data_IF_360583575756
#
_entry.id   IF_360583575756
#
_cell.length_a   1.000
_cell.length_b   1.000
_cell.length_c   1.000
_cell.angle_alpha   90.00
_cell.angle_beta   90.00
_cell.angle_gamma   90.00
#
_symmetry.space_group_name_H-M   'P 1'
#
loop_
_entity.id
_entity.type
_entity.pdbx_description
1 polymer ?
#
# COMPACT_ATOMS: atom_id res chain seq x y z
N UNK A 1 2.38 21.47 -6.87
CA UNK A 1 1.46 20.39 -6.51
C UNK A 1 2.52 19.91 -5.22
N UNK A 2 2.33 20.18 -4.31
CA UNK A 2 3.23 18.88 -2.99
C UNK A 2 3.09 17.38 -3.47
N UNK A 3 3.84 16.84 -4.10
CA UNK A 3 4.25 15.49 -4.08
C UNK A 3 3.73 14.53 -3.09
N UNK A 4 4.06 14.88 -1.94
CA UNK A 4 3.77 13.81 -0.77
C UNK A 4 2.76 14.23 -0.20
N UNK A 5 1.11 13.94 -0.95
CA UNK A 5 0.38 14.53 0.32
C UNK A 5 -0.84 13.22 -0.07
N UNK A 6 -2.07 13.00 1.28
CA UNK A 6 -2.73 12.43 1.34
C UNK A 6 -2.25 10.90 0.91
N UNK A 7 -2.88 10.04 0.34
CA UNK A 7 -2.17 8.76 -0.26
C UNK A 7 -1.81 8.86 -1.48
N UNK A 8 -0.39 8.47 -1.64
CA UNK A 8 0.47 9.13 -2.00
C UNK A 8 1.53 7.86 -2.94
N UNK A 9 2.33 8.31 -3.53
CA UNK A 9 3.44 7.57 -4.49
C UNK A 9 4.69 7.72 -3.90
N UNK A 10 5.52 7.13 -3.26
CA UNK A 10 7.04 7.60 -3.64
C UNK A 10 7.94 6.74 -4.19
N UNK A 11 8.82 7.52 -5.35
CA UNK A 11 9.43 7.07 -6.47
C UNK A 11 10.90 6.61 -5.73
N UNK A 12 11.59 5.75 -6.00
CA UNK A 12 13.00 5.71 -5.56
C UNK A 12 13.82 6.69 -5.22
N UNK A 13 13.58 7.60 -6.40
CA UNK A 13 14.36 8.94 -6.56
C UNK A 13 14.24 10.07 -5.04
N UNK A 14 13.35 9.43 -4.23
CA UNK A 14 12.68 10.65 -3.30
C UNK A 14 13.93 10.35 -2.16
N UNK A 15 14.58 9.34 -1.84
CA UNK A 15 15.70 8.93 -1.14
C UNK A 15 16.97 8.05 -1.84
N UNK A 16 17.19 8.30 -3.11
CA UNK A 16 18.27 7.42 -4.32
C UNK A 16 18.11 8.62 -5.10
N UNK A 17 18.44 9.02 -5.33
CA UNK A 17 19.01 10.11 -6.57
C UNK A 17 19.73 9.72 -8.04
N UNK A 18 19.85 8.12 -7.81
CA UNK A 18 20.04 7.71 -8.85
C UNK A 18 18.72 6.06 -9.42
N UNK A 19 17.70 6.05 -8.39
CA UNK A 19 16.79 5.49 -8.42
C UNK A 19 15.79 6.54 -9.68
N UNK A 20 14.54 5.24 -9.63
CA UNK A 20 13.16 6.14 -10.70
C UNK A 20 12.95 7.57 -10.10
N UNK A 21 12.71 8.24 -10.80
CA UNK A 21 11.64 9.25 -11.08
C UNK A 21 10.42 8.83 -11.11
N UNK A 22 9.40 9.38 -10.97
CA UNK A 22 8.22 9.07 -10.95
C UNK A 22 7.76 8.79 -13.08
N UNK A 23 8.15 9.47 -13.74
CA UNK A 23 7.93 9.44 -14.96
C UNK A 23 8.92 8.10 -15.68
N UNK A 24 9.95 7.54 -14.76
CA UNK A 24 10.59 6.88 -15.00
C UNK A 24 10.21 5.17 -14.92
N UNK A 25 9.22 5.34 -13.51
CA UNK A 25 9.03 3.88 -13.01
C UNK A 25 7.83 2.86 -14.13
N UNK A 26 8.53 1.58 -14.75
CA UNK A 26 7.90 0.78 -15.51
C UNK A 26 6.02 0.78 -15.32
N UNK A 27 5.60 1.28 -16.23
CA UNK A 27 3.58 0.91 -16.40
C UNK A 27 3.80 -0.55 -15.71
N UNK A 28 4.55 -1.49 -16.33
CA UNK A 28 4.03 -3.09 -16.06
C UNK A 28 4.29 -2.91 -14.39
N UNK A 29 5.18 -2.37 -13.78
CA UNK A 29 5.44 -2.40 -12.59
C UNK A 29 4.16 -1.48 -11.07
N UNK A 30 3.46 -1.29 -11.78
CA UNK A 30 2.12 -0.07 -11.48
C UNK A 30 1.10 -1.10 -10.96
N UNK A 31 1.39 -2.43 -11.52
CA UNK A 31 0.15 -3.56 -11.01
C UNK A 31 0.69 -4.39 -10.45
N UNK A 32 0.48 -5.38 -9.88
CA UNK A 32 0.49 -6.72 -8.99
C UNK A 32 -0.16 -7.35 -7.46
N UNK A 33 0.19 -8.64 -7.42
CA UNK A 33 -0.16 -9.17 -6.54
C UNK A 33 -0.80 -8.15 -5.05
N UNK A 34 -1.85 -8.43 -4.77
CA UNK A 34 -1.70 -7.52 -3.38
C UNK A 34 -1.63 -8.42 -2.19
N UNK A 35 -0.72 -7.81 -1.28
CA UNK A 35 -0.04 -8.53 0.23
C UNK A 35 -0.42 -7.96 1.26
N UNK A 36 -1.83 -7.80 1.87
CA UNK A 36 -2.09 -7.33 3.18
C UNK A 36 -1.60 -7.45 4.49
N UNK A 37 -0.41 -7.63 5.31
CA UNK A 37 0.02 -7.64 6.07
C UNK A 37 -1.02 -6.62 7.37
N UNK A 38 -1.76 -7.69 8.63
CA UNK A 38 -3.07 -6.90 9.37
C UNK A 38 -1.97 -6.60 10.69
N UNK A 39 -1.19 -5.90 11.43
CA UNK A 39 -1.10 -5.76 12.57
C UNK A 39 -1.65 -4.74 13.14
N UNK A 40 -2.98 -4.13 13.23
CA UNK A 40 -3.93 -3.40 13.68
C UNK A 40 -4.21 -3.55 15.29
N UNK A 41 -4.41 -4.84 15.45
CA UNK A 41 -3.51 -5.46 16.96
C UNK A 41 -2.78 -4.52 17.53
N UNK A 42 -1.46 -4.76 17.35
CA UNK A 42 -0.29 -4.74 17.28
C UNK A 42 0.11 -2.72 17.98
N UNK A 43 -0.21 -2.53 16.65
CA UNK A 43 -0.39 -1.14 16.44
C UNK A 43 -1.10 -0.20 17.09
N UNK A 44 -2.30 -0.85 17.73
CA UNK A 44 -3.79 -0.65 18.66
C UNK A 44 -2.85 -0.62 20.28
N UNK A 45 -2.07 -1.40 20.72
CA UNK A 45 -1.67 -1.75 22.16
C UNK A 45 0.34 -1.02 21.85
N UNK A 46 0.45 -0.49 20.92
CA UNK A 46 1.64 0.56 20.68
C UNK A 46 2.06 0.79 19.17
N UNK A 47 1.88 2.13 19.16
CA UNK A 47 1.57 3.09 18.04
C UNK A 47 3.21 3.44 17.54
N UNK A 48 3.74 2.75 18.12
CA UNK A 48 5.52 2.76 17.40
C UNK A 48 5.81 1.31 16.97
N UNK A 49 4.73 0.43 16.88
CA UNK A 49 4.98 -1.24 16.39
C UNK A 49 5.07 -1.17 15.13
N UNK A 50 6.71 -1.78 15.03
CA UNK A 50 7.30 -2.17 13.65
C UNK A 50 7.26 -3.47 13.47
N UNK A 51 6.67 -3.71 11.96
CA UNK A 51 6.52 -4.93 11.64
C UNK A 51 7.90 -5.74 11.89
N UNK A 52 7.50 -7.09 11.93
CA UNK A 52 9.24 -8.16 12.21
C UNK A 52 8.93 -8.54 11.52
N UNK A 53 10.43 -9.55 10.94
CA UNK A 53 10.28 -10.85 10.30
C UNK A 53 9.28 -11.81 10.42
N UNK A 54 8.72 -11.77 11.97
CA UNK A 54 8.11 -12.46 12.18
C UNK A 54 6.45 -12.52 12.17
N UNK A 55 6.15 -11.21 11.94
CA UNK A 55 5.35 -11.12 11.30
C UNK A 55 4.63 -11.99 9.74
N UNK A 56 5.90 -11.32 9.10
CA UNK A 56 5.99 -11.92 7.46
C UNK A 56 5.88 -13.40 7.46
N UNK A 57 6.76 -14.36 8.11
CA UNK A 57 6.56 -15.57 8.71
C UNK A 57 5.60 -16.12 8.66
N UNK A 58 4.57 -15.70 10.23
CA UNK A 58 3.46 -15.91 10.13
C UNK A 58 2.25 -15.46 9.20
N UNK A 59 2.15 -14.32 8.29
CA UNK A 59 1.64 -14.57 7.33
C UNK A 59 1.80 -15.33 6.41
N UNK A 60 2.99 -15.42 5.78
CA UNK A 60 3.40 -16.67 5.04
C UNK A 60 3.06 -17.67 5.30
N UNK A 61 3.21 -18.34 6.36
CA UNK A 61 2.38 -19.49 6.53
C UNK A 61 0.99 -19.74 6.37
N UNK A 62 0.04 -18.79 6.36
CA UNK A 62 -0.94 -18.74 6.38
C UNK A 62 -1.70 -18.85 5.31
N UNK A 63 -1.02 -18.09 4.62
CA UNK A 63 -1.53 -17.14 2.87
C UNK A 63 -0.65 -17.58 1.77
N UNK A 64 0.66 -18.48 2.27
CA UNK A 64 1.52 -19.02 1.49
C UNK A 64 2.70 -17.75 0.98
N UNK A 65 3.97 -17.68 0.23
CA UNK A 65 4.86 -17.56 -0.19
C UNK A 65 4.31 -16.13 -0.39
N UNK A 66 5.32 -15.07 -0.46
CA UNK A 66 4.57 -13.47 -0.74
C UNK A 66 5.26 -13.91 -2.62
N UNK A 67 4.52 -13.56 -3.35
CA UNK A 67 4.45 -13.65 -4.65
C UNK A 67 5.30 -12.26 -5.43
N UNK A 68 6.18 -13.07 -6.34
CA UNK A 68 6.69 -12.18 -6.94
C UNK A 68 6.09 -11.19 -7.56
N UNK A 69 6.41 -9.58 -7.61
CA UNK A 69 5.51 -8.63 -8.42
C UNK A 69 4.74 -8.10 -6.99
N UNK A 70 5.16 -8.02 -6.01
CA UNK A 70 3.76 -8.13 -5.08
C UNK A 70 3.82 -6.85 -4.76
N UNK A 71 2.78 -6.12 -4.01
CA UNK A 71 2.24 -4.63 -3.23
C UNK A 71 1.96 -5.25 -1.80
N UNK A 72 3.37 -5.12 -1.39
CA UNK A 72 3.28 -5.69 0.11
C UNK A 72 3.06 -4.53 1.01
N UNK A 73 1.71 -4.58 1.51
CA UNK A 73 1.06 -3.52 2.63
C UNK A 73 0.35 -3.60 3.94
N UNK A 74 0.87 -2.69 4.60
CA UNK A 74 0.64 -2.62 5.95
C UNK A 74 -0.61 -2.14 6.30
N UNK A 75 -1.11 -3.00 7.22
CA UNK A 75 -2.76 -2.81 7.73
C UNK A 75 -2.68 -2.24 9.28
N UNK A 76 -2.13 -1.33 9.46
CA UNK A 76 -2.26 -0.96 10.91
C UNK A 76 -3.72 -0.42 11.53
N UNK A 77 -4.82 0.08 10.53
CA UNK A 77 -5.55 0.72 11.63
C UNK A 77 -5.31 2.29 11.51
N UNK A 78 -4.58 3.01 10.90
CA UNK A 78 -4.03 3.93 11.14
C UNK A 78 -5.26 4.88 10.20
N UNK A 79 -5.69 4.87 8.88
CA UNK A 79 -6.45 5.00 8.12
C UNK A 79 -7.87 5.93 8.58
N UNK A 80 -7.87 5.39 9.94
CA UNK A 80 -8.84 5.58 10.51
C UNK A 80 -8.47 6.91 11.57
N UNK A 81 -7.28 7.05 11.84
CA UNK A 81 -7.49 8.58 12.25
C UNK A 81 -7.44 9.94 11.61
N UNK A 82 -7.65 9.80 9.95
CA UNK A 82 -7.93 10.68 8.78
C UNK A 82 -9.38 11.76 9.15
N UNK A 83 -9.34 12.64 8.78
CA UNK A 83 -8.58 13.81 8.79
C UNK A 83 -7.44 14.31 10.00
N UNK A 84 -8.12 13.87 11.09
CA UNK A 84 -7.05 14.71 12.10
C UNK A 84 -5.71 14.95 12.19
N UNK A 85 -5.39 15.74 12.02
CA UNK A 85 -3.66 15.92 11.80
C UNK A 85 -3.04 15.25 13.32
N UNK A 86 -3.34 15.91 14.48
CA UNK A 86 -2.85 15.51 15.74
C UNK A 86 -3.01 14.06 16.06
N UNK A 87 -4.24 13.61 15.88
CA UNK A 87 -3.96 11.85 15.22
C UNK A 87 -3.37 11.16 14.73
N UNK A 88 -3.55 11.78 13.08
CA UNK A 88 -2.94 10.83 12.01
C UNK A 88 -1.19 10.72 12.38
N UNK A 89 -0.46 12.48 13.08
CA UNK A 89 0.58 11.92 13.39
C UNK A 89 0.87 11.47 14.57
N UNK A 90 0.29 11.36 15.61
CA UNK A 90 0.22 10.94 17.06
C UNK A 90 0.76 11.54 17.90
N UNK A 91 0.89 13.06 17.81
CA UNK A 91 1.68 14.45 18.32
C UNK A 91 0.25 15.79 18.29
N UNK A 92 0.82 16.17 19.24
CA UNK A 92 0.13 18.32 19.24
C UNK A 92 1.17 19.29 18.36
N UNK A 93 2.33 18.15 18.53
CA UNK A 93 3.58 19.40 17.86
C UNK A 93 3.99 19.26 16.57
N UNK A 94 2.50 19.07 15.68
CA UNK A 94 3.26 18.89 14.39
C UNK A 94 4.51 19.12 13.59
N UNK A 95 4.73 20.20 14.25
CA UNK A 95 6.44 21.17 13.70
C UNK A 95 7.53 20.11 14.16
N UNK A 96 7.42 19.21 15.10
CA UNK A 96 8.73 18.50 16.08
C UNK A 96 8.24 17.24 15.02
N UNK A 97 8.87 16.74 14.25
CA UNK A 97 8.97 15.13 13.70
C UNK A 97 9.89 14.00 14.12
N UNK A 98 10.00 14.74 15.20
CA UNK A 98 11.02 13.41 16.39
C UNK A 98 9.51 13.22 17.92
N UNK A 99 8.48 13.80 18.08
CA UNK A 99 7.48 13.68 18.20
C UNK A 99 6.31 13.06 17.33
N UNK A 100 6.30 12.42 16.29
CA UNK A 100 5.60 11.69 15.75
C UNK A 100 5.83 10.29 16.18
N UNK A 101 4.39 9.95 16.57
CA UNK A 101 3.82 8.39 16.83
C UNK A 101 3.03 7.75 15.66
N UNK A 102 3.56 7.17 15.26
CA UNK A 102 2.78 5.80 13.99
C UNK A 102 3.28 4.92 13.72
N UNK A 103 2.99 3.70 13.75
CA UNK A 103 3.47 2.36 13.39
C UNK A 103 4.23 2.69 11.87
N UNK A 104 4.83 1.29 11.96
CA UNK A 104 6.10 1.57 10.72
C UNK A 104 6.44 -0.09 10.37
N UNK A 105 7.50 0.11 9.14
CA UNK A 105 8.31 -1.50 9.44
C UNK A 105 9.76 -1.64 9.76
N UNK A 106 9.91 -2.68 10.35
CA UNK A 106 11.75 -2.31 10.82
C UNK A 106 12.50 -2.54 9.79
N UNK A 107 13.70 -2.22 9.68
CA UNK A 107 14.87 -2.16 7.98
C UNK A 107 14.78 -3.61 8.33
N UNK A 108 15.44 -4.60 9.66
CA UNK A 108 15.74 -5.48 9.16
C UNK A 108 14.72 -6.41 8.99
N UNK A 109 13.30 -6.20 8.84
CA UNK A 109 12.50 -6.36 8.17
C UNK A 109 12.44 -6.32 6.85
N UNK A 110 12.19 -5.31 6.23
CA UNK A 110 12.91 -4.88 4.95
C UNK A 110 14.01 -5.41 4.47
N UNK A 111 15.07 -5.55 5.12
CA UNK A 111 16.28 -6.18 4.59
C UNK A 111 16.24 -7.67 4.37
N UNK A 112 15.07 -8.43 4.82
CA UNK A 112 15.19 -9.89 4.71
C UNK A 112 14.42 -9.89 3.85
N UNK A 113 12.70 -9.20 3.24
CA UNK A 113 12.30 -8.74 2.30
C UNK A 113 13.16 -8.87 1.16
N UNK A 114 14.08 -7.84 1.02
CA UNK A 114 14.59 -7.68 -0.11
C UNK A 114 15.53 -9.08 -0.50
N UNK A 115 16.32 -9.26 0.30
CA UNK A 115 16.78 -10.47 0.31
C UNK A 115 15.99 -12.04 -0.13
N UNK A 116 14.91 -11.90 0.28
CA UNK A 116 14.24 -13.03 0.52
C UNK A 116 12.77 -13.15 -1.22
N UNK A 117 12.52 -11.73 -0.94
CA UNK A 117 11.02 -11.69 -2.13
C UNK A 117 11.47 -10.61 -2.76
N UNK A 118 10.95 -10.96 -4.24
CA UNK A 118 10.80 -9.45 -4.83
C UNK A 118 9.34 -9.00 -5.55
N UNK A 119 9.32 -7.62 -4.08
CA UNK A 119 8.15 -6.90 -4.35
C UNK A 119 8.47 -5.84 -5.38
N UNK A 120 7.23 -5.54 -5.50
CA UNK A 120 7.49 -3.76 -6.38
C UNK A 120 7.14 -2.43 -5.39
N UNK A 121 6.42 -2.95 -4.39
CA UNK A 121 5.66 -1.63 -3.40
C UNK A 121 5.90 -2.40 -2.04
N UNK A 122 6.22 -1.36 -1.30
CA UNK A 122 5.79 -1.20 0.42
C UNK A 122 5.05 -0.04 0.41
N UNK A 123 4.15 -0.57 1.23
CA UNK A 123 3.18 0.60 1.98
C UNK A 123 2.10 0.44 2.99
N UNK A 124 1.80 1.59 3.71
CA UNK A 124 0.90 1.88 4.77
C UNK A 124 -0.20 2.56 4.83
N UNK A 125 -0.96 2.34 5.80
CA UNK A 125 -2.25 3.28 6.12
C UNK A 125 -1.52 4.33 6.86
N UNK A 126 -0.40 4.67 7.64
CA UNK A 126 0.16 6.10 8.12
C UNK A 126 0.79 7.01 7.26
N UNK A 127 1.42 7.83 7.87
CA UNK A 127 2.04 8.71 7.25
C UNK A 127 3.35 8.34 7.09
N UNK A 128 3.85 7.45 7.38
CA UNK A 128 4.79 6.99 6.74
C UNK A 128 4.97 5.61 7.19
N UNK A 129 5.39 5.20 6.00
CA UNK A 129 6.20 3.61 6.22
C UNK A 129 7.64 3.14 7.16
N UNK A 130 7.98 4.34 7.27
CA UNK A 130 9.02 3.96 8.67
C UNK A 130 8.14 4.75 10.01
N UNK A 131 8.21 4.20 11.30
CA UNK A 131 8.05 4.52 12.21
C UNK A 131 8.17 5.67 12.71
N UNK A 132 6.90 6.70 13.46
CA UNK A 132 7.34 7.79 13.27
C UNK A 132 8.32 8.70 14.25
N UNK A 133 8.77 7.96 15.07
CA UNK A 133 10.08 8.41 15.61
C UNK A 133 11.35 8.27 14.46
N UNK A 134 11.12 7.80 13.40
CA UNK A 134 12.78 7.25 12.54
C UNK A 134 12.79 8.86 12.06
N UNK A 135 14.49 9.04 13.10
CA UNK A 135 15.29 10.32 12.23
C UNK A 135 15.99 9.99 11.32
N UNK A 136 16.05 8.89 10.75
CA UNK A 136 17.05 8.83 9.74
C UNK A 136 16.78 7.71 8.37
N UNK A 137 14.71 7.42 8.34
CA UNK A 137 14.23 6.97 7.11
C UNK A 137 14.70 5.79 6.69
N UNK A 138 15.23 4.40 7.72
CA UNK A 138 15.91 3.74 7.12
C UNK A 138 15.28 2.62 5.95
N UNK A 139 14.14 2.86 6.12
CA UNK A 139 13.30 1.88 4.89
C UNK A 139 13.37 2.23 4.05
N UNK A 140 12.47 3.51 3.67
CA UNK A 140 12.93 4.46 2.71
C UNK A 140 14.37 4.27 1.95
N UNK A 141 15.16 4.52 2.74
CA UNK A 141 17.33 4.28 1.92
C UNK A 141 16.74 2.84 1.48
N UNK A 142 16.59 2.02 2.04
CA UNK A 142 16.65 0.13 1.67
C UNK A 142 15.83 0.01 0.74
N UNK A 143 14.56 0.60 0.00
CA UNK A 143 13.69 0.44 -0.88
C UNK A 143 14.03 1.21 -1.90
N UNK A 144 14.71 2.41 -1.62
CA UNK A 144 14.94 3.20 -2.88
C UNK A 144 16.47 2.67 -3.57
N UNK A 145 17.11 2.00 -3.33
CA UNK A 145 17.75 1.11 -3.60
C UNK A 145 17.63 0.62 -4.62
N UNK A 146 16.65 -0.37 -3.89
CA UNK A 146 16.08 -1.02 -4.70
C UNK A 146 15.12 -1.66 -5.94
N UNK A 147 15.12 -0.17 -5.91
CA UNK A 147 13.82 0.73 -7.04
C UNK A 147 12.60 0.23 -6.67
N UNK A 148 12.08 -0.19 -5.02
CA UNK A 148 11.04 -0.35 -4.32
C UNK A 148 10.13 0.69 -4.44
N UNK A 149 9.31 0.98 -4.82
CA UNK A 149 8.22 2.14 -4.14
C UNK A 149 7.69 2.62 -3.37
N UNK A 150 7.29 3.56 -3.01
CA UNK A 150 6.00 3.79 -1.63
C UNK A 150 4.76 3.89 -1.77
N UNK A 151 3.85 3.37 -0.70
CA UNK A 151 2.69 3.91 -0.38
C UNK A 151 2.20 4.22 0.59
N UNK A 152 1.98 5.62 0.92
CA UNK A 152 2.17 6.16 2.36
C UNK A 152 0.31 6.58 2.28
N UNK A 153 -0.61 6.91 3.45
CA UNK A 153 -1.99 7.07 3.75
C UNK A 153 -2.69 6.22 3.02
N UNK A 154 -2.58 4.89 2.76
CA UNK A 154 -3.55 3.89 2.04
C UNK A 154 -4.84 4.04 3.19
N UNK A 155 -5.45 3.98 2.35
CA UNK A 155 -7.25 3.52 3.45
C UNK A 155 -7.88 2.35 2.84
N UNK A 156 -9.01 2.15 3.58
CA UNK A 156 -9.94 1.14 3.18
C UNK A 156 -9.11 -0.49 2.98
N UNK A 157 -7.86 -0.78 3.97
CA UNK A 157 -6.79 -2.08 3.87
C UNK A 157 -7.81 -2.75 4.51
N UNK A 158 -8.71 -2.84 4.96
CA UNK A 158 -9.68 -3.79 6.09
C UNK A 158 -10.77 -4.60 4.93
N UNK A 159 -10.58 -3.87 3.54
CA UNK A 159 -11.38 -3.94 2.52
C UNK A 159 -11.15 -5.26 1.47
N UNK A 160 -9.69 -5.44 1.97
CA UNK A 160 -9.00 -6.22 0.89
C UNK A 160 -8.12 -7.65 1.64
N UNK A 161 -8.58 -8.60 0.85
CA UNK A 161 -8.34 -9.97 1.94
C UNK A 161 -6.70 -10.26 1.71
N UNK A 162 -6.36 -10.92 2.83
CA UNK A 162 -5.19 -10.79 3.01
C UNK A 162 -3.89 -11.11 1.88
N UNK A 163 -4.25 -12.03 0.70
CA UNK A 163 -4.09 -12.60 -0.56
C UNK A 163 -5.17 -12.54 -1.54
N UNK A 164 -4.86 -12.69 -2.60
CA UNK A 164 -5.15 -12.89 -3.87
C UNK A 164 -5.99 -11.73 -4.33
N UNK A 165 -5.56 -10.34 -3.75
CA UNK A 165 -6.03 -9.51 -4.40
C UNK A 165 -5.21 -8.75 -5.78
N UNK A 166 -5.68 -8.03 -7.00
CA UNK A 166 -4.71 -7.51 -7.38
C UNK A 166 -4.76 -5.88 -7.17
N UNK A 167 -3.55 -5.50 -7.07
CA UNK A 167 -3.42 -3.63 -6.56
C UNK A 167 -2.92 -2.77 -7.95
N UNK A 168 -3.51 -1.99 -7.91
CA UNK A 168 -2.84 -0.47 -9.68
C UNK A 168 -2.39 0.55 -8.28
N UNK A 169 -1.09 0.97 -9.00
CA UNK A 169 -0.93 1.96 -7.84
C UNK A 169 -0.42 3.13 -9.09
N UNK A 170 -1.41 3.80 -9.55
CA UNK A 170 -1.85 4.36 -10.79
C UNK A 170 -1.44 6.32 -10.10
N UNK A 171 0.42 6.35 -10.18
CA UNK A 171 0.57 7.44 -9.99
C UNK A 171 0.78 8.45 -11.21
N UNK A 172 0.35 9.62 -10.89
CA UNK A 172 0.88 10.68 -11.83
C UNK A 172 2.26 11.17 -12.82
N UNK A 173 2.12 10.79 -13.96
CA UNK A 173 3.31 10.54 -14.86
C UNK A 173 4.56 11.95 -14.74
N UNK A 174 4.78 12.29 -13.18
CA UNK A 174 5.27 13.42 -13.17
C UNK A 174 7.31 13.66 -13.89
N UNK A 175 7.17 14.87 -14.53
CA UNK A 175 8.77 14.60 -15.36
C UNK A 175 9.72 15.18 -14.15
N UNK A 176 10.73 13.85 -13.35
CA UNK A 176 11.84 14.52 -12.67
C UNK A 176 10.79 14.06 -11.16
N UNK A 177 9.67 13.79 -11.05
CA UNK A 177 9.05 13.87 -9.79
C UNK A 177 9.31 12.95 -8.73
N UNK A 178 9.75 13.28 -7.36
CA UNK A 178 10.02 12.45 -6.68
C UNK A 178 8.96 11.35 -6.10
N UNK A 179 8.04 11.54 -5.84
CA UNK A 179 6.45 11.20 -6.06
C UNK A 179 5.07 11.49 -6.26
N UNK A 180 3.80 11.44 -5.74
CA UNK A 180 2.82 12.18 -6.14
C UNK A 180 1.50 11.52 -5.66
N UNK A 181 0.50 12.40 -5.78
CA UNK A 181 -0.67 11.83 -5.69
C UNK A 181 -1.05 10.49 -6.01
N UNK A 182 -1.70 9.57 -6.04
CA UNK A 182 -2.28 8.43 -6.94
C UNK A 182 -3.48 7.79 -7.37
N UNK A 183 -4.11 7.73 -7.52
CA UNK A 183 -5.46 6.45 -7.89
C UNK A 183 -5.15 4.84 -7.54
N UNK A 184 -5.17 4.80 -5.78
CA UNK A 184 -4.96 3.00 -5.57
C UNK A 184 -6.21 2.72 -5.59
N UNK A 185 -5.75 1.54 -6.52
CA UNK A 185 -7.63 0.10 -6.30
C UNK A 185 -6.99 -0.88 -6.03
N UNK A 186 -7.73 -1.69 -5.41
CA UNK A 186 -7.64 -3.25 -5.71
C UNK A 186 -9.18 -3.80 -6.41
N UNK A 187 -8.47 -4.92 -7.13
CA UNK A 187 -9.39 -5.83 -7.81
C UNK A 187 -9.41 -7.11 -6.77
N UNK A 188 -10.73 -7.42 -6.03
CA UNK A 188 -10.81 -8.71 -5.01
C UNK A 188 -10.88 -10.02 -5.90
N UNK A 189 -10.97 -10.93 -5.23
CA UNK A 189 -11.27 -12.20 -5.84
C UNK A 189 -13.21 -12.20 -5.51
N UNK A 190 -13.90 -12.11 -6.16
CA UNK A 190 -15.20 -12.44 -6.22
C UNK A 190 -15.51 -13.66 -5.23
N UNK A 191 -16.18 -13.29 -4.09
CA UNK A 191 -16.08 -14.87 -3.14
C UNK A 191 -18.23 -15.06 -3.69
N UNK A 192 -17.89 -15.75 -4.34
CA UNK A 192 -18.97 -16.78 -5.32
C UNK A 192 -20.02 -16.15 -5.30
N UNK A 193 -20.70 -15.54 -6.63
CA UNK A 193 -21.74 -15.71 -7.69
C UNK A 193 -21.74 -15.18 -8.66
N UNK A 194 -21.52 -15.59 -9.55
CA UNK A 194 -22.26 -15.19 -11.07
C UNK A 194 -21.55 -13.67 -11.92
N UNK A 195 -20.57 -13.78 -12.52
CA UNK A 195 -20.13 -13.09 -14.15
C UNK A 195 -21.52 -11.76 -13.43
N UNK A 196 -21.22 -10.19 -13.10
CA UNK A 196 -21.22 -9.06 -13.50
C UNK A 196 -20.57 -8.23 -12.32
N UNK A 197 -19.99 -7.25 -13.40
CA UNK A 197 -19.49 -5.80 -12.58
C UNK A 197 -18.30 -5.24 -11.81
N UNK A 198 -17.34 -4.78 -12.48
CA UNK A 198 -16.42 -4.13 -12.70
C UNK A 198 -17.43 -2.74 -11.36
N UNK A 199 -16.75 -2.26 -10.59
CA UNK A 199 -17.18 -0.96 -9.70
C UNK A 199 -15.96 0.25 -9.84
N UNK A 200 -16.31 0.61 -10.82
CA UNK A 200 -15.47 1.96 -11.09
C UNK A 200 -16.42 3.38 -10.15
N UNK A 201 -15.70 3.86 -9.42
CA UNK A 201 -16.03 4.96 -8.49
C UNK A 201 -16.08 6.18 -8.67
N UNK A 202 -17.24 7.02 -8.55
CA UNK A 202 -16.65 8.35 -7.63
C UNK A 202 -18.29 8.65 -7.85
N UNK A 203 -18.85 9.15 -6.28
CA UNK A 203 -20.13 9.48 -5.69
C UNK A 203 -21.11 9.57 -6.58
N UNK A 204 -22.05 8.96 -5.75
CA UNK A 204 -23.63 8.76 -6.22
C UNK A 204 -24.35 8.02 -6.90
N UNK A 205 -23.91 7.34 -8.20
CA UNK A 205 -24.74 7.10 -9.04
C UNK A 205 -23.98 5.83 -9.80
N UNK A 206 -25.16 4.68 -9.35
CA UNK A 206 -24.26 3.16 -9.50
C UNK A 206 -25.04 3.13 -10.84
N UNK A 207 -24.18 2.90 -11.44
CA UNK A 207 -24.34 2.39 -13.18
C UNK A 207 -24.65 0.98 -12.94
N UNK A 208 -25.85 0.31 -13.11
CA UNK A 208 -25.37 -1.50 -13.51
C UNK A 208 -25.58 -1.61 -14.74
N UNK A 209 -24.63 -1.85 -15.54
CA UNK A 209 -24.64 -2.49 -16.57
C UNK A 209 -25.08 -4.08 -16.59
N UNK A 210 -26.09 -4.72 -16.74
CA UNK A 210 -26.74 -5.97 -16.66
C UNK A 210 -26.42 -6.20 -18.41
N UNK A 211 -25.15 -7.37 -18.79
CA UNK A 211 -25.34 -7.52 -19.50
C UNK A 211 -26.32 -9.10 -19.76
N UNK A 212 -27.17 -9.05 -20.42
CA UNK A 212 -28.25 -10.08 -20.55
C UNK A 212 -27.51 -11.27 -21.97
N UNK A 213 -27.42 -12.12 -21.37
CA UNK A 213 -27.37 -13.29 -22.19
C UNK A 213 -28.05 -14.55 -22.24
N UNK A 214 -28.93 -14.01 -23.14
CA UNK A 214 -29.97 -15.69 -23.70
C UNK A 214 -29.10 -16.70 -23.88
N UNK A 215 -30.04 -17.71 -22.80
CA UNK A 215 -29.85 -19.30 -23.09
C UNK A 215 -30.99 -20.07 -23.76
N UNK A 216 -30.99 -19.74 -25.04
CA UNK A 216 -31.84 -20.24 -25.98
C UNK A 216 -31.38 -21.70 -25.49
N UNK A 217 -32.29 -22.77 -24.89
CA UNK A 217 -32.80 -24.07 -24.56
C UNK A 217 -33.39 -24.39 -25.93
N UNK A 218 -32.41 -25.74 -26.40
CA UNK A 218 -32.86 -26.32 -27.06
C UNK A 218 -33.70 -26.96 -26.45
N UNK A 219 -35.28 -27.55 -27.39
CA UNK A 219 -36.17 -28.60 -26.81
C UNK A 219 -36.36 -28.75 -28.67
N UNK A 220 -35.77 -29.82 -28.90
CA UNK A 220 -36.99 -30.80 -29.77
C UNK A 220 -37.93 -30.04 -30.95
#
# INVERSE_FOLDING_TARGET
MTEHVGTHMDAPSHFNKVGWNMHQIPINKMVGPGVIVNVKEKARNNPDYRISINDIKEWEEKYGKIPDGAMLIMNSGWDAKYPDKNSVYGTKNISDLSSFHHPGWHEDTISWIISNRHILFIGTDAPSFDYGQSTTFPVHILTSRENISGLENVANLDRIPPSGSIISAAGMKTVEGSGGPLRLYAMVPNSGANNSAVIIGTSNVLLIVIGLTLLTKLQD
#
